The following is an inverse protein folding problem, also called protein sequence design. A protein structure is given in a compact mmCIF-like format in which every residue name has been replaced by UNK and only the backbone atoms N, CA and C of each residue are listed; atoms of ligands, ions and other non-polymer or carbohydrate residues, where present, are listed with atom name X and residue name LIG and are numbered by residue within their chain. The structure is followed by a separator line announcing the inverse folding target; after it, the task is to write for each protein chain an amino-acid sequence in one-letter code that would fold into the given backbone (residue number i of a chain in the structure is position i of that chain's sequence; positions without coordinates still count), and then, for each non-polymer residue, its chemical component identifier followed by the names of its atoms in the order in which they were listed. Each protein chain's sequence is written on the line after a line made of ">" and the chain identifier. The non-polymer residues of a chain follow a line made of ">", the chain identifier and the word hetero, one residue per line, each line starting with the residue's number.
data_IF_244550849636
#
_entry.id   IF_244550849636
#
_cell.length_a   1.000
_cell.length_b   1.000
_cell.length_c   1.000
_cell.angle_alpha   90.00
_cell.angle_beta   90.00
_cell.angle_gamma   90.00
#
_symmetry.space_group_name_H-M   'P 1'
#
loop_
_entity.id
_entity.type
_entity.pdbx_description
1 polymer ?
#
# COMPACT_ATOMS: atom_id res chain seq x y z
N UNK A 1 -2.83 -4.43 12.89
CA UNK A 1 -1.47 -4.70 12.86
C UNK A 1 -0.74 -4.16 11.59
N UNK A 2 0.23 -3.62 11.88
CA UNK A 2 0.86 -3.04 10.40
C UNK A 2 2.71 -3.68 10.46
N UNK A 3 2.79 -4.20 9.26
CA UNK A 3 4.44 -4.43 8.82
C UNK A 3 4.57 -3.59 7.57
N UNK A 4 6.49 -2.91 7.93
CA UNK A 4 6.71 -2.48 7.37
C UNK A 4 7.60 -3.40 5.96
N UNK A 5 7.44 -3.03 4.76
CA UNK A 5 7.83 -3.90 3.81
C UNK A 5 8.20 -3.63 2.92
N UNK A 6 8.52 -1.93 2.34
CA UNK A 6 10.19 -1.64 1.98
C UNK A 6 10.04 -0.01 2.57
N UNK A 7 11.23 -0.09 1.91
CA UNK A 7 11.38 1.77 2.18
C UNK A 7 12.62 2.39 0.89
N UNK A 8 12.21 3.53 0.67
CA UNK A 8 12.76 4.16 -0.36
C UNK A 8 13.24 5.63 0.22
N UNK A 9 14.36 6.29 -0.67
CA UNK A 9 14.59 7.38 -0.44
C UNK A 9 14.17 8.20 -1.59
N UNK A 10 14.01 9.73 -1.82
CA UNK A 10 13.28 10.34 -2.65
C UNK A 10 14.06 11.52 -1.68
N UNK A 11 14.48 12.47 -3.09
CA UNK A 11 14.59 13.78 -2.85
C UNK A 11 15.15 14.06 -1.30
N UNK A 12 16.02 13.12 -0.72
CA UNK A 12 16.61 13.44 0.96
C UNK A 12 15.59 12.43 1.87
N UNK A 13 14.01 12.58 1.34
CA UNK A 13 12.96 12.16 2.37
C UNK A 13 12.98 10.81 2.37
N UNK A 14 12.79 10.34 3.49
CA UNK A 14 12.85 8.34 3.68
C UNK A 14 11.31 8.30 3.29
N UNK A 15 10.54 7.78 2.39
CA UNK A 15 9.66 6.90 2.50
C UNK A 15 9.45 5.44 3.01
N UNK A 16 8.64 4.81 3.71
CA UNK A 16 8.43 3.92 4.26
C UNK A 16 6.61 3.13 3.54
N UNK A 17 6.81 2.08 3.22
CA UNK A 17 5.82 1.14 2.59
C UNK A 17 5.26 0.45 3.45
N UNK A 18 4.05 0.37 3.82
CA UNK A 18 3.39 -0.48 5.24
C UNK A 18 2.36 -1.17 5.03
N UNK A 19 2.07 -2.22 5.01
CA UNK A 19 0.90 -2.63 4.95
C UNK A 19 0.44 -2.87 6.27
N UNK A 20 -1.13 -2.02 6.15
CA UNK A 20 -1.97 -2.23 7.37
C UNK A 20 -3.23 -2.70 7.17
N UNK A 21 -3.98 -2.81 8.56
CA UNK A 21 -5.21 -2.87 8.78
C UNK A 21 -6.17 -2.34 9.19
N UNK A 22 -7.19 -1.46 8.39
CA UNK A 22 -7.54 -0.56 9.06
C UNK A 22 -8.69 -1.08 10.44
N UNK A 23 -9.54 -0.33 11.19
CA UNK A 23 -11.01 -0.54 12.08
C UNK A 23 -11.78 -1.33 11.45
N UNK A 24 -12.36 -0.83 10.14
CA UNK A 24 -12.93 -1.98 9.19
C UNK A 24 -12.44 -3.12 8.76
N UNK A 25 -11.30 -3.30 9.19
CA UNK A 25 -10.72 -4.90 8.80
C UNK A 25 -10.47 -4.93 7.30
N UNK A 26 -10.14 -3.92 6.63
CA UNK A 26 -10.02 -3.68 5.25
C UNK A 26 -8.31 -3.81 5.57
N UNK A 27 -7.87 -4.63 4.65
CA UNK A 27 -6.09 -4.75 4.06
C UNK A 27 -5.55 -3.10 3.24
N UNK A 28 -4.36 -2.96 3.56
CA UNK A 28 -4.39 -1.88 2.26
C UNK A 28 -2.95 -1.43 2.53
N UNK A 29 -2.72 -0.62 1.95
CA UNK A 29 -0.88 -0.06 2.11
C UNK A 29 -1.02 1.83 2.28
N UNK A 30 -0.08 1.89 3.57
CA UNK A 30 0.01 3.59 3.98
C UNK A 30 1.94 3.52 3.55
N UNK A 31 1.33 4.85 3.09
CA UNK A 31 2.73 5.19 2.78
C UNK A 31 2.89 6.74 3.96
N UNK A 32 4.20 5.94 4.17
CA UNK A 32 4.70 7.22 5.37
C UNK A 32 6.44 7.98 5.10
N UNK A 33 5.60 9.31 4.76
CA UNK A 33 7.06 10.08 4.19
C UNK A 33 7.52 10.44 5.36
N UNK A 34 7.08 10.83 6.85
CA UNK A 34 8.08 11.27 7.37
C UNK A 34 6.80 11.06 9.07
N UNK A 35 7.22 11.44 10.10
CA UNK A 35 6.60 11.26 11.34
C UNK A 35 5.07 11.94 11.36
N UNK A 36 5.10 13.17 10.46
CA UNK A 36 4.06 14.07 10.33
C UNK A 36 3.11 13.59 8.81
N UNK A 37 3.65 13.27 8.06
CA UNK A 37 2.52 12.68 7.17
C UNK A 37 2.65 11.09 6.66
N UNK A 38 1.57 10.46 6.62
CA UNK A 38 1.16 9.18 6.07
C UNK A 38 -0.23 9.50 5.04
N UNK A 39 -0.27 8.56 3.94
CA UNK A 39 -1.73 7.76 3.48
C UNK A 39 -1.59 7.09 3.47
N UNK A 40 -2.90 6.57 3.79
CA UNK A 40 -3.16 4.96 3.72
C UNK A 40 -4.56 4.90 2.26
N UNK A 41 -4.34 3.41 1.30
CA UNK A 41 -5.22 3.48 0.45
C UNK A 41 -5.67 2.18 0.68
N UNK A 42 -7.14 1.64 1.23
CA UNK A 42 -7.55 0.26 1.31
C UNK A 42 -7.89 -0.15 -0.15
N UNK A 43 -7.04 -1.38 0.15
CA UNK A 43 -7.30 -2.19 -1.21
C UNK A 43 -8.18 -3.68 -1.26
N UNK A 44 -8.27 -4.37 -0.33
CA UNK A 44 -9.01 -5.29 -0.17
C UNK A 44 -9.82 -5.43 1.41
N UNK A 45 -11.11 -6.02 1.03
CA UNK A 45 -11.86 -6.10 2.43
C UNK A 45 -10.97 -7.31 3.18
N UNK A 46 -11.13 -7.18 4.29
CA UNK A 46 -11.29 -8.28 5.72
C UNK A 46 -11.07 -9.53 4.98
N UNK A 47 -9.87 -10.55 5.03
CA UNK A 47 -9.77 -11.60 4.32
C UNK A 47 -8.26 -12.47 4.35
N UNK A 48 -8.51 -13.36 4.83
CA UNK A 48 -7.00 -14.53 4.62
C UNK A 48 -6.47 -14.26 3.10
N UNK A 49 -4.72 -13.67 3.30
CA UNK A 49 -4.36 -14.01 2.04
C UNK A 49 -4.16 -12.47 1.28
N UNK A 50 -5.05 -11.60 1.85
CA UNK A 50 -5.24 -10.17 1.23
C UNK A 50 -4.07 -9.45 1.46
N UNK A 51 -3.68 -9.85 2.22
CA UNK A 51 -2.41 -9.07 3.33
C UNK A 51 -1.21 -9.36 1.93
N UNK A 52 -0.99 -10.86 2.01
CA UNK A 52 0.01 -10.94 1.24
C UNK A 52 0.23 -10.45 -0.69
N UNK A 53 -1.42 -10.16 -0.97
CA UNK A 53 -1.38 -9.67 -2.18
C UNK A 53 -1.40 -7.89 -2.04
N UNK A 54 -1.70 -7.21 -0.87
CA UNK A 54 -0.91 -5.67 -0.21
C UNK A 54 0.62 -5.69 -0.22
N UNK A 55 0.92 -6.93 0.21
CA UNK A 55 2.81 -7.00 0.56
C UNK A 55 2.99 -7.17 -0.72
N UNK A 56 2.98 -7.12 -2.00
CA UNK A 56 3.41 -7.59 -3.05
C UNK A 56 2.90 -6.31 -3.97
N UNK A 57 1.96 -5.51 -3.30
CA UNK A 57 1.68 -4.10 -4.40
C UNK A 57 2.63 -3.36 -3.22
N UNK A 58 2.94 -3.57 -2.08
CA UNK A 58 3.72 -2.12 -1.19
C UNK A 58 4.87 -2.60 -1.74
N UNK A 59 5.51 -3.99 -2.24
CA UNK A 59 6.95 -4.02 -2.56
C UNK A 59 7.01 -3.27 -4.05
N UNK A 60 6.38 -3.49 -4.72
CA UNK A 60 6.47 -2.91 -6.43
C UNK A 60 5.94 -1.40 -5.96
N UNK A 61 5.67 -0.82 -5.23
CA UNK A 61 5.28 0.25 -5.03
C UNK A 61 6.39 1.15 -4.51
N UNK A 62 7.10 -0.05 -3.52
CA UNK A 62 8.43 0.44 -2.71
C UNK A 62 9.83 0.52 -3.80
N UNK A 63 9.87 -0.02 -4.91
CA UNK A 63 10.71 -0.44 -6.01
C UNK A 63 10.57 0.24 -7.24
N UNK A 64 9.19 0.87 -7.61
CA UNK A 64 8.88 1.79 -8.31
C UNK A 64 8.97 3.25 -8.33
N UNK A 65 8.81 3.78 -7.16
CA UNK A 65 8.43 4.83 -6.30
C UNK A 65 7.14 5.27 -6.64
N UNK A 66 6.37 5.55 -5.92
CA UNK A 66 5.23 6.29 -6.46
C UNK A 66 5.05 7.03 -4.88
N UNK A 67 4.49 8.89 -5.19
CA UNK A 67 3.56 9.47 -4.20
C UNK A 67 2.66 8.99 -4.06
N UNK A 68 2.94 9.16 -2.50
CA UNK A 68 1.67 9.65 -1.29
C UNK A 68 0.29 10.14 -2.25
N UNK A 69 0.51 11.25 -2.99
CA UNK A 69 -0.57 11.53 -3.52
C UNK A 69 -1.23 10.66 -4.79
N UNK A 70 -0.60 10.05 -5.22
CA UNK A 70 -0.66 9.10 -6.35
C UNK A 70 -1.05 7.83 -5.82
N UNK A 71 -0.98 7.46 -4.71
CA UNK A 71 -1.61 5.91 -3.69
C UNK A 71 -3.06 5.76 -4.08
N UNK A 72 -4.07 6.68 -3.91
CA UNK A 72 -5.01 6.35 -3.91
C UNK A 72 -5.84 5.36 -5.59
N UNK A 73 -5.36 6.59 -6.78
CA UNK A 73 -5.36 6.10 -8.24
C UNK A 73 -4.79 4.70 -8.39
N UNK A 74 -3.43 4.47 -7.94
CA UNK A 74 -3.03 2.87 -7.91
C UNK A 74 -3.42 2.37 -7.34
N UNK A 75 -3.93 2.61 -6.04
CA UNK A 75 -4.72 1.18 -5.48
C UNK A 75 -6.01 0.86 -5.53
N UNK A 76 -6.56 2.02 -6.88
CA UNK A 76 -7.99 1.35 -7.65
C UNK A 76 -7.25 0.67 -8.68
N UNK A 77 -6.24 0.82 -9.52
CA UNK A 77 -5.53 0.58 -10.85
C UNK A 77 -5.37 -0.91 -10.39
N UNK A 78 -4.40 -1.12 -9.00
CA UNK A 78 -4.17 -2.10 -8.68
C UNK A 78 -5.42 -3.51 -8.49
N UNK A 79 -6.52 -2.56 -7.46
CA UNK A 79 -7.54 -3.19 -7.33
C UNK A 79 -8.66 -4.18 -8.64
N UNK A 80 -8.37 -3.44 -10.05
CA UNK A 80 -8.84 -3.29 -11.29
C UNK A 80 -8.46 -4.90 -12.18
N UNK A 81 -6.93 -4.68 -12.17
CA UNK A 81 -5.50 -5.72 -12.30
C UNK A 81 -6.30 -6.61 -11.59
N UNK A 82 -6.19 -6.68 -9.94
CA UNK A 82 -6.73 -8.13 -9.25
C UNK A 82 -8.13 -8.45 -9.56
N UNK A 83 -9.33 -7.78 -9.92
CA UNK A 83 -10.60 -8.15 -10.15
C UNK A 83 -10.85 -8.83 -11.78
N UNK A 84 -10.08 -8.24 -12.12
CA UNK A 84 -9.65 -9.24 -13.53
C UNK A 84 -9.38 -10.28 -13.63
N UNK A 85 -8.29 -11.26 -12.35
CA UNK A 85 -7.82 -12.42 -12.49
C UNK A 85 -8.86 -13.63 -11.63
N UNK A 86 -9.94 -12.19 -11.24
CA UNK A 86 -11.28 -13.54 -10.17
C UNK A 86 -12.15 -13.70 -10.91
N UNK A 87 -12.59 -13.81 -12.43
CA UNK A 87 -13.29 -14.44 -13.51
C UNK A 87 -13.35 -16.02 -13.79
#
# INVERSE_FOLDING_TARGET
>A
MTRTVGQASWNGVRLEYLVAQDDAGSVGVEIRETVTRSVFASLFPAGPGNFEKAEEFAKRLADGLVFADNLPELAEDFRMEQSFTGA
#
